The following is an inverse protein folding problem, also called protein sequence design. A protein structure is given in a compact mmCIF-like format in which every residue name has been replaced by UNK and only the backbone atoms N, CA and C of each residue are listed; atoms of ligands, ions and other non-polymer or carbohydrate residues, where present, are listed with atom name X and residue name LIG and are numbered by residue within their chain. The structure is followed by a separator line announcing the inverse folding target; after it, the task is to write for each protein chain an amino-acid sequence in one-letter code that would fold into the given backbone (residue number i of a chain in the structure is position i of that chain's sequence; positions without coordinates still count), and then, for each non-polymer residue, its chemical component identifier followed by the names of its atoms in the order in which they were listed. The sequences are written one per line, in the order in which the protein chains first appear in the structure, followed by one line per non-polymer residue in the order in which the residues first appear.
data_IF_667102180231
#
_entry.id   IF_667102180231
#
_cell.length_a   1.000
_cell.length_b   1.000
_cell.length_c   1.000
_cell.angle_alpha   90.00
_cell.angle_beta   90.00
_cell.angle_gamma   90.00
#
_symmetry.space_group_name_H-M   'P 1'
#
loop_
_entity.id
_entity.type
_entity.pdbx_description
1 polymer ?
#
# COMPACT_ATOMS: atom_id res chain seq x y z
N UNK A 1 -17.80 -31.07 0.97
CA UNK A 1 -16.56 -30.89 1.79
C UNK A 1 -16.21 -29.41 1.44
N UNK A 2 -16.32 -29.08 2.58
CA UNK A 2 -15.81 -27.43 2.81
C UNK A 2 -14.35 -27.06 2.80
N UNK A 3 -13.64 -26.80 1.83
CA UNK A 3 -12.02 -26.29 1.94
C UNK A 3 -12.32 -24.72 2.97
N UNK A 4 -11.39 -24.86 3.70
CA UNK A 4 -10.95 -23.59 4.77
C UNK A 4 -9.77 -23.07 3.40
N UNK A 5 -10.26 -21.63 3.47
CA UNK A 5 -9.49 -20.26 2.97
C UNK A 5 -8.73 -20.26 4.33
N UNK A 6 -7.78 -20.35 4.42
CA UNK A 6 -6.17 -19.05 4.94
C UNK A 6 -5.85 -18.84 4.43
N UNK A 7 -5.72 -17.05 4.38
CA UNK A 7 -4.95 -16.24 3.92
C UNK A 7 -4.67 -16.22 2.36
N UNK A 8 -5.16 -15.96 1.36
CA UNK A 8 -4.98 -15.81 -0.24
C UNK A 8 -4.77 -16.81 -1.48
N UNK A 9 -4.32 -17.95 -0.10
CA UNK A 9 -4.05 -19.67 -0.93
C UNK A 9 -5.34 -20.42 -1.14
N UNK A 10 -5.32 -20.30 -2.73
CA UNK A 10 -6.19 -21.72 -2.88
C UNK A 10 -6.41 -23.03 -2.86
N UNK A 11 -6.61 -23.77 -1.54
CA UNK A 11 -6.21 -24.93 -1.44
C UNK A 11 -7.50 -25.81 -2.45
N UNK A 12 -6.85 -26.05 -3.70
CA UNK A 12 -7.06 -27.67 -4.26
C UNK A 12 -7.01 -28.74 -3.53
N UNK A 13 -8.04 -29.36 -3.15
CA UNK A 13 -8.20 -31.02 -3.07
C UNK A 13 -7.13 -31.54 -3.37
N UNK A 14 -5.36 -31.52 -3.52
CA UNK A 14 -4.80 -32.30 -3.91
C UNK A 14 -3.66 -31.85 -4.03
N UNK A 15 -2.77 -30.96 -3.28
CA UNK A 15 -1.86 -30.89 -2.14
C UNK A 15 -0.41 -30.14 -2.84
N UNK A 16 -0.60 -29.40 -3.90
CA UNK A 16 0.44 -28.81 -4.51
C UNK A 16 0.46 -27.21 -4.71
N UNK A 17 1.03 -26.40 -3.37
CA UNK A 17 1.36 -25.00 -3.30
C UNK A 17 1.43 -24.65 -4.80
N UNK A 18 0.26 -23.84 -5.72
CA UNK A 18 0.46 -23.23 -6.82
C UNK A 18 1.28 -21.75 -6.67
N UNK A 19 2.22 -21.92 -7.10
CA UNK A 19 3.33 -20.34 -7.19
C UNK A 19 3.08 -19.87 -8.44
N UNK A 20 2.46 -18.18 -7.72
CA UNK A 20 1.50 -17.18 -8.49
C UNK A 20 2.17 -16.28 -9.36
N UNK A 21 2.86 -16.43 -10.34
CA UNK A 21 3.59 -15.05 -10.78
C UNK A 21 2.84 -13.73 -10.76
N UNK A 22 3.58 -12.72 -10.39
CA UNK A 22 2.58 -11.31 -9.59
C UNK A 22 3.81 -10.33 -10.24
N UNK A 23 3.06 -9.38 -10.89
CA UNK A 23 4.01 -8.19 -10.54
C UNK A 23 4.09 -7.19 -9.26
N UNK A 24 5.37 -6.47 -8.60
CA UNK A 24 5.55 -6.20 -7.46
C UNK A 24 4.13 -5.26 -7.02
N UNK A 25 3.66 -4.74 -7.76
CA UNK A 25 2.07 -3.43 -7.17
C UNK A 25 1.11 -4.90 -7.50
N UNK A 26 1.10 -5.76 -7.94
CA UNK A 26 -0.33 -6.71 -7.68
C UNK A 26 0.42 -7.72 -6.27
N UNK A 27 1.75 -8.02 -6.08
CA UNK A 27 2.37 -8.68 -4.65
C UNK A 27 1.88 -7.91 -3.37
N UNK A 28 1.98 -6.50 -3.62
CA UNK A 28 1.74 -5.62 -2.68
C UNK A 28 0.61 -4.90 -2.38
N UNK A 29 -0.93 -5.02 -3.62
CA UNK A 29 -2.14 -5.18 -3.40
C UNK A 29 -2.72 -6.39 -2.04
N UNK A 30 -2.07 -7.52 -2.51
CA UNK A 30 -2.51 -8.81 -2.18
C UNK A 30 -1.94 -8.89 -0.27
N UNK A 31 -0.34 -7.94 -0.17
CA UNK A 31 0.01 -8.79 1.29
C UNK A 31 -1.06 -7.38 1.65
N UNK A 32 -1.33 -6.33 1.37
CA UNK A 32 -2.27 -5.48 1.89
C UNK A 32 -3.74 -6.07 2.73
N UNK A 33 -4.53 -6.92 1.65
CA UNK A 33 -5.59 -7.31 1.62
C UNK A 33 -5.46 -8.78 2.72
N UNK A 34 -4.08 -9.04 2.53
CA UNK A 34 -4.11 -10.27 3.56
C UNK A 34 -3.66 -9.70 5.28
N UNK A 35 -2.81 -8.75 5.25
CA UNK A 35 -2.95 -7.70 6.26
C UNK A 35 -4.19 -6.84 6.70
N UNK A 36 -5.26 -6.92 6.18
CA UNK A 36 -6.70 -6.52 6.83
C UNK A 36 -6.79 -5.18 6.31
N UNK A 37 -6.25 -4.90 5.41
CA UNK A 37 -6.89 -3.61 4.98
C UNK A 37 -8.30 -3.47 4.37
N UNK A 38 -8.89 -2.15 5.33
CA UNK A 38 -10.15 -1.71 5.27
C UNK A 38 -10.72 -0.41 4.02
N UNK A 39 -9.71 0.21 4.14
CA UNK A 39 -10.16 1.56 3.03
C UNK A 39 -8.80 1.44 2.09
N UNK A 40 -8.75 1.79 0.75
CA UNK A 40 -7.89 1.96 -0.38
C UNK A 40 -8.23 3.29 -0.91
N UNK A 41 -7.57 4.27 -0.46
CA UNK A 41 -7.31 5.55 -1.56
C UNK A 41 -5.98 6.08 -2.46
N UNK A 42 -6.58 6.97 -3.06
CA UNK A 42 -4.60 7.30 -3.38
C UNK A 42 -5.26 7.92 -5.02
N UNK A 43 -4.70 8.69 -5.70
CA UNK A 43 -4.85 9.04 -6.99
C UNK A 43 -4.35 8.92 -8.07
N UNK A 44 -4.37 8.93 -9.09
CA UNK A 44 -3.87 8.34 -10.35
C UNK A 44 -2.55 8.52 -10.53
N UNK A 45 -1.41 7.73 -10.86
CA UNK A 45 0.22 8.29 -10.84
C UNK A 45 0.95 6.50 -11.33
N UNK A 46 1.93 6.89 -12.21
CA UNK A 46 2.80 5.68 -12.39
C UNK A 46 4.01 5.79 -11.38
N UNK A 47 4.65 5.10 -10.97
CA UNK A 47 4.14 3.57 -10.96
C UNK A 47 3.30 3.29 -9.74
N UNK A 48 2.57 3.69 -9.33
CA UNK A 48 1.82 3.54 -8.43
C UNK A 48 0.47 2.93 -8.88
N UNK A 49 0.13 2.94 -9.73
CA UNK A 49 -1.46 2.72 -9.75
C UNK A 49 -1.87 1.23 -10.09
N UNK A 50 -1.50 0.56 -10.36
CA UNK A 50 -1.54 -0.89 -10.94
C UNK A 50 -2.08 -1.56 -9.35
N UNK A 51 -1.47 -0.98 -7.78
CA UNK A 51 -1.82 -1.35 -6.59
C UNK A 51 -3.04 -1.24 -6.60
N UNK A 52 -3.48 -0.30 -6.72
CA UNK A 52 -5.15 0.27 -6.38
C UNK A 52 -6.10 -0.39 -7.15
N UNK A 53 -5.80 -0.60 -8.57
CA UNK A 53 -6.30 -0.88 -9.43
C UNK A 53 -6.36 -2.80 -9.74
N UNK A 54 -5.36 -3.38 -8.92
CA UNK A 54 -5.85 -4.55 -8.38
C UNK A 54 -6.57 -4.69 -7.46
N UNK A 55 -6.64 -4.27 -6.12
CA UNK A 55 -7.69 -3.95 -4.98
C UNK A 55 -8.94 -3.85 -5.63
N UNK A 56 -9.23 -3.07 -6.48
CA UNK A 56 -10.39 -3.00 -7.26
C UNK A 56 -10.82 -4.27 -7.94
N UNK A 57 -9.86 -4.42 -8.70
CA UNK A 57 -10.08 -5.71 -9.46
C UNK A 57 -10.58 -6.62 -8.84
N UNK A 58 -9.78 -7.14 -7.56
CA UNK A 58 -10.29 -8.40 -6.67
C UNK A 58 -11.55 -7.74 -5.88
N UNK A 59 -11.58 -6.42 -5.88
CA UNK A 59 -12.82 -6.24 -4.95
C UNK A 59 -14.60 -6.44 -5.94
N UNK A 60 -14.18 -6.70 -7.61
CA UNK A 60 -15.34 -6.39 -8.39
C UNK A 60 -15.40 -8.29 -8.36
N UNK A 61 -14.27 -8.33 -8.08
CA UNK A 61 -14.63 -10.34 -8.59
C UNK A 61 -14.95 -10.76 -6.88
N UNK A 62 -15.55 -10.27 -6.30
CA UNK A 62 -15.74 -10.83 -4.79
C UNK A 62 -14.99 -11.44 -3.74
N UNK A 63 -13.62 -11.39 -3.94
CA UNK A 63 -12.57 -11.37 -3.38
C UNK A 63 -11.55 -10.38 -2.41
N UNK A 64 -12.41 -9.67 -2.03
CA UNK A 64 -11.61 -8.21 -1.50
C UNK A 64 -13.17 -7.86 -0.50
N UNK A 65 -13.66 -8.33 -0.10
CA UNK A 65 -15.20 -8.01 0.87
C UNK A 65 -15.14 -7.57 2.16
N UNK A 66 -15.64 -6.62 2.53
CA UNK A 66 -15.36 -5.24 3.14
C UNK A 66 -14.60 -4.54 2.81
N UNK A 67 -13.97 -3.87 2.07
CA UNK A 67 -12.89 -3.18 1.24
C UNK A 67 -13.00 -2.13 0.66
N UNK A 68 -13.28 -0.76 1.84
CA UNK A 68 -13.63 0.63 0.24
C UNK A 68 -12.06 0.66 -0.34
N UNK A 69 -12.43 0.99 -1.91
CA UNK A 69 -11.62 0.82 -2.69
C UNK A 69 -12.16 2.31 -3.49
N UNK A 70 -11.49 3.50 -3.56
CA UNK A 70 -11.74 4.58 -4.58
C UNK A 70 -10.67 5.34 -5.05
N UNK A 71 -10.51 6.42 -6.37
CA UNK A 71 -9.72 7.59 -6.88
C UNK A 71 -10.43 8.62 -6.18
N UNK A 72 -9.52 9.19 -5.45
CA UNK A 72 -9.91 10.32 -5.20
C UNK A 72 -10.06 11.75 -5.74
N UNK A 73 -10.03 13.10 -5.40
CA UNK A 73 -9.77 14.48 -6.19
C UNK A 73 -8.31 14.60 -6.38
N UNK A 74 -7.71 14.57 -5.38
CA UNK A 74 -6.15 14.47 -5.31
C UNK A 74 -5.60 13.99 -3.75
N UNK A 75 -4.40 13.43 -3.90
CA UNK A 75 -3.56 12.77 -2.93
C UNK A 75 -3.98 13.57 -1.56
N UNK A 76 -4.23 14.81 -1.17
CA UNK A 76 -4.68 15.30 -0.44
C UNK A 76 -5.70 14.85 0.25
N UNK A 77 -6.75 14.99 -0.44
CA UNK A 77 -8.00 14.21 -0.33
C UNK A 77 -7.88 13.03 -0.11
N UNK A 78 -7.35 11.83 -0.41
CA UNK A 78 -7.03 10.21 -0.36
C UNK A 78 -6.70 10.49 1.46
N UNK A 79 -5.93 11.11 1.61
CA UNK A 79 -4.75 10.94 2.71
C UNK A 79 -6.18 11.45 3.97
N UNK A 80 -6.51 12.39 3.61
CA UNK A 80 -7.51 13.14 4.63
C UNK A 80 -8.91 11.94 5.19
N UNK A 81 -9.30 11.36 3.66
CA UNK A 81 -10.15 10.48 3.86
C UNK A 81 -9.77 9.52 4.57
N UNK A 82 -8.37 9.12 4.28
CA UNK A 82 -7.61 7.69 5.19
C UNK A 82 -7.67 7.61 6.45
N UNK A 83 -7.48 9.01 6.66
CA UNK A 83 -7.11 9.56 8.33
C UNK A 83 -8.44 9.86 9.44
N UNK A 84 -9.64 9.51 8.49
CA UNK A 84 -10.83 9.58 9.25
C UNK A 84 -11.03 8.34 9.34
N UNK A 85 -10.85 7.50 8.32
CA UNK A 85 -11.10 5.53 8.31
C UNK A 85 -10.26 5.17 9.35
N UNK A 86 -8.74 5.51 9.77
CA UNK A 86 -7.67 5.10 10.49
C UNK A 86 -8.10 5.61 12.14
N UNK A 87 -8.76 6.77 12.29
CA UNK A 87 -9.33 7.44 13.14
C UNK A 87 -10.94 6.34 13.93
N UNK A 88 -11.29 5.76 13.41
CA UNK A 88 -12.43 4.67 13.48
C UNK A 88 -11.71 3.25 13.79
N UNK A 89 -10.41 2.96 13.53
CA UNK A 89 -9.86 1.98 14.11
C UNK A 89 -9.69 0.83 12.84
N UNK A 90 -9.71 1.53 11.17
CA UNK A 90 -9.61 0.96 10.21
C UNK A 90 -8.19 0.71 9.36
N UNK A 91 -7.66 -0.48 9.45
CA UNK A 91 -6.35 -0.59 8.26
C UNK A 91 -6.55 0.32 7.36
N UNK A 92 -5.44 0.85 7.01
CA UNK A 92 -6.45 2.13 5.65
C UNK A 92 -4.70 2.29 4.89
N UNK A 93 -5.00 2.07 3.33
CA UNK A 93 -3.90 1.97 2.65
C UNK A 93 -3.45 3.52 1.63
N UNK A 94 -3.01 4.28 1.93
CA UNK A 94 -2.52 5.72 0.74
C UNK A 94 -1.57 5.03 -0.37
N UNK A 95 -2.09 5.44 -1.62
CA UNK A 95 -0.98 5.44 -2.65
C UNK A 95 -0.97 6.27 -3.69
N UNK A 96 0.29 6.38 -3.96
CA UNK A 96 0.74 7.88 -4.96
C UNK A 96 2.21 7.34 -5.76
N UNK A 97 2.81 8.39 -6.27
CA UNK A 97 3.75 8.11 -6.70
C UNK A 97 4.44 9.57 -6.14
N UNK A 98 5.95 9.75 -6.02
CA UNK A 98 6.53 10.56 -5.43
C UNK A 98 6.24 11.82 -5.28
N UNK A 99 6.09 12.72 -6.31
CA UNK A 99 5.38 13.87 -6.30
C UNK A 99 4.21 14.55 -5.60
N UNK A 100 3.64 12.83 -5.80
CA UNK A 100 1.86 13.16 -5.01
C UNK A 100 2.25 13.14 -4.02
N UNK A 101 2.90 12.80 -2.91
CA UNK A 101 3.35 12.61 -1.33
C UNK A 101 3.63 14.52 -1.06
N UNK A 102 4.12 15.29 -1.52
CA UNK A 102 4.47 16.80 -2.05
C UNK A 102 2.83 17.66 -2.13
N UNK A 103 1.65 16.83 -2.42
CA UNK A 103 0.25 17.58 -2.33
C UNK A 103 -0.41 16.47 -0.89
N UNK A 104 0.43 15.38 -0.74
CA UNK A 104 -0.50 14.84 0.62
C UNK A 104 0.24 15.45 1.85
N UNK A 105 1.34 16.01 1.89
CA UNK A 105 2.34 16.38 2.75
C UNK A 105 1.98 17.05 3.85
N UNK A 106 0.63 18.04 3.56
CA UNK A 106 0.19 18.69 4.81
C UNK A 106 -0.49 17.65 5.69
N UNK A 107 -1.55 16.96 5.38
CA UNK A 107 -2.46 15.78 5.75
C UNK A 107 -1.16 14.76 6.30
N UNK A 108 -0.06 14.78 6.02
CA UNK A 108 0.76 13.58 6.69
C UNK A 108 0.88 14.40 7.62
N UNK A 109 1.88 15.13 8.08
CA UNK A 109 2.01 16.15 8.75
C UNK A 109 1.57 16.47 10.05
N UNK A 110 -0.05 16.69 9.96
CA UNK A 110 -0.87 16.62 11.01
C UNK A 110 -1.55 15.14 11.62
N UNK A 111 -1.19 13.91 10.43
CA UNK A 111 -1.73 13.21 10.79
C UNK A 111 -0.48 12.16 11.83
N UNK A 112 0.75 12.27 11.48
CA UNK A 112 2.03 12.26 12.26
C UNK A 112 1.77 12.47 13.82
N UNK A 113 1.55 14.24 13.23
CA UNK A 113 1.35 14.71 14.95
C UNK A 113 0.39 14.46 15.91
N UNK A 114 -0.87 13.99 15.05
CA UNK A 114 -2.20 13.24 16.36
C UNK A 114 -2.14 12.27 16.63
N UNK A 115 -1.22 11.31 15.68
CA UNK A 115 -1.42 10.10 15.55
C UNK A 115 -2.67 9.62 14.91
N UNK A 116 -2.97 7.99 14.94
CA UNK A 116 -3.55 7.17 14.45
C UNK A 116 -4.19 6.04 15.26
N UNK A 117 -5.19 5.53 14.71
CA UNK A 117 -6.01 4.14 15.59
C UNK A 117 -5.55 2.86 14.77
N UNK A 118 -6.10 2.81 13.71
CA UNK A 118 -6.40 1.69 12.79
C UNK A 118 -4.69 2.18 12.01
N UNK A 119 -4.35 1.18 11.60
CA UNK A 119 -2.67 1.41 11.22
C UNK A 119 -2.99 2.11 9.54
N UNK A 120 -2.06 2.85 9.45
CA UNK A 120 -1.86 3.89 8.20
C UNK A 120 -0.79 3.70 7.35
N UNK A 121 -0.74 3.15 6.25
CA UNK A 121 0.25 2.92 5.65
C UNK A 121 0.37 3.84 4.44
N UNK A 122 1.41 3.98 3.99
CA UNK A 122 1.16 5.11 2.77
C UNK A 122 2.13 4.42 1.68
N UNK A 123 1.64 4.17 0.69
CA UNK A 123 2.48 3.07 -0.63
C UNK A 123 3.11 4.52 -1.38
N UNK A 124 4.30 4.96 -1.53
CA UNK A 124 4.53 5.92 -1.92
C UNK A 124 6.26 5.33 -3.28
N UNK A 125 6.00 5.27 -4.43
CA UNK A 125 6.48 4.56 -5.39
C UNK A 125 7.02 6.04 -5.88
N UNK A 126 8.48 5.56 -6.10
CA UNK A 126 9.49 6.84 -6.19
C UNK A 126 10.08 6.23 -7.92
N UNK A 127 10.58 6.96 -8.67
CA UNK A 127 10.72 6.97 -9.92
C UNK A 127 12.65 7.36 -9.80
N UNK A 128 13.01 6.76 -9.81
CA UNK A 128 14.56 7.20 -9.39
C UNK A 128 15.17 7.34 -10.82
N UNK A 129 16.14 8.29 -11.67
CA UNK A 129 16.31 8.08 -13.10
C UNK A 129 14.93 8.53 -13.71
N UNK A 130 14.18 9.58 -13.32
CA UNK A 130 12.80 9.65 -14.29
C UNK A 130 12.29 8.67 -15.63
N UNK A 131 11.67 7.09 -15.39
CA UNK A 131 11.38 6.71 -16.54
C UNK A 131 9.71 7.12 -16.70
N UNK A 132 8.79 7.35 -15.75
CA UNK A 132 7.34 7.66 -16.23
C UNK A 132 6.97 8.71 -15.59
N UNK A 133 7.53 9.04 -14.91
CA UNK A 133 7.86 10.73 -13.78
C UNK A 133 8.19 12.07 -14.65
N UNK A 134 7.68 12.77 -14.36
CA UNK A 134 7.94 14.45 -14.81
C UNK A 134 9.40 14.90 -13.96
N UNK A 135 10.10 14.00 -12.66
CA UNK A 135 10.17 14.58 -11.96
C UNK A 135 11.25 13.28 -11.15
N UNK A 136 12.32 13.80 -10.37
CA UNK A 136 12.81 12.77 -9.28
C UNK A 136 13.00 13.51 -7.76
N UNK A 137 12.54 12.20 -7.22
CA UNK A 137 12.27 12.90 -5.65
C UNK A 137 12.97 11.36 -4.81
N UNK A 138 13.53 11.81 -3.82
CA UNK A 138 14.32 10.26 -2.87
C UNK A 138 12.69 10.23 -1.70
N UNK A 139 12.07 9.96 -2.04
CA UNK A 139 11.36 9.77 -0.62
C UNK A 139 11.35 9.33 0.76
N UNK A 140 12.60 8.64 0.42
CA UNK A 140 13.31 8.27 1.98
C UNK A 140 13.38 9.80 2.90
N UNK A 141 13.52 10.63 2.19
CA UNK A 141 14.15 12.24 2.73
C UNK A 141 12.91 12.23 3.80
N UNK A 142 11.56 12.27 3.07
CA UNK A 142 10.46 12.61 3.60
C UNK A 142 10.31 12.13 5.08
N UNK A 143 10.98 10.60 5.14
CA UNK A 143 10.81 9.78 6.54
C UNK A 143 11.52 10.46 7.91
N UNK A 144 12.10 11.57 7.40
CA UNK A 144 13.45 12.14 8.31
C UNK A 144 12.67 13.50 8.57
N UNK A 145 12.21 14.22 7.60
CA UNK A 145 10.99 15.46 7.83
C UNK A 145 9.70 15.15 8.19
N UNK A 146 8.80 14.30 8.07
CA UNK A 146 7.59 14.07 8.97
C UNK A 146 7.68 13.38 10.15
N UNK A 147 9.36 13.06 10.40
CA UNK A 147 9.61 11.70 11.71
C UNK A 147 8.42 10.71 11.60
N UNK A 148 8.35 9.96 10.66
CA UNK A 148 7.51 8.93 10.46
C UNK A 148 8.32 7.34 9.65
N UNK A 149 8.43 6.50 10.13
CA UNK A 149 9.26 5.06 9.78
C UNK A 149 8.90 4.82 7.64
N UNK A 150 10.09 4.51 7.34
CA UNK A 150 10.19 4.49 6.20
C UNK A 150 10.79 3.03 5.74
N UNK A 151 9.70 1.86 4.98
CA UNK A 151 10.35 0.71 4.57
C UNK A 151 10.90 1.05 3.30
N UNK A 152 11.74 0.45 2.83
CA UNK A 152 12.61 0.65 1.51
C UNK A 152 12.62 -0.87 1.14
N UNK A 153 12.01 -1.56 -0.01
CA UNK A 153 12.37 -3.04 -0.09
C UNK A 153 13.13 -3.09 -1.32
N UNK A 154 14.17 -3.55 -0.93
CA UNK A 154 15.03 -3.96 -2.66
C UNK A 154 14.28 -5.23 -3.59
N UNK A 155 13.20 -5.86 -3.54
CA UNK A 155 12.74 -7.24 -4.09
C UNK A 155 11.07 -6.96 -3.86
N UNK A 156 10.35 -7.67 -4.51
CA UNK A 156 8.75 -7.78 -4.59
C UNK A 156 8.68 -8.91 -3.13
N UNK A 157 9.43 -9.62 -2.96
CA UNK A 157 9.10 -10.05 -1.82
C UNK A 157 9.27 -9.78 -0.57
N UNK A 158 10.57 -8.82 -0.85
CA UNK A 158 10.21 -8.22 0.59
C UNK A 158 9.99 -7.29 1.00
N UNK A 159 9.00 -6.40 -0.20
CA UNK A 159 8.10 -5.44 -0.29
C UNK A 159 6.19 -6.33 0.70
N UNK A 160 6.24 -7.73 0.18
CA UNK A 160 5.33 -8.09 0.25
C UNK A 160 5.31 -7.95 1.77
N UNK A 161 6.24 -8.87 2.53
CA UNK A 161 6.43 -9.22 3.72
C UNK A 161 6.67 -7.65 4.48
N UNK A 162 7.32 -6.58 3.96
CA UNK A 162 7.17 -5.20 5.02
C UNK A 162 5.96 -4.45 4.74
N UNK A 163 5.20 -4.92 3.63
CA UNK A 163 3.52 -3.90 3.16
C UNK A 163 2.72 -4.37 4.83
N UNK A 164 2.87 -5.87 5.07
CA UNK A 164 2.15 -6.35 6.23
C UNK A 164 2.52 -5.89 7.66
N UNK A 165 4.14 -6.03 7.96
CA UNK A 165 4.86 -5.64 8.37
C UNK A 165 4.51 -4.11 9.59
N UNK A 166 4.52 -3.11 8.02
CA UNK A 166 4.24 -1.75 7.93
C UNK A 166 2.65 -1.80 8.89
N UNK A 167 1.68 -1.99 8.72
CA UNK A 167 0.49 -2.51 9.43
C UNK A 167 0.60 -1.89 11.03
N UNK A 168 1.07 -3.09 10.87
CA UNK A 168 1.78 -3.76 12.86
C UNK A 168 2.34 -2.76 13.50
N UNK A 169 3.71 -2.29 12.56
CA UNK A 169 4.54 -1.42 12.93
C UNK A 169 3.55 0.10 13.09
N UNK A 170 2.30 0.61 12.62
CA UNK A 170 1.96 1.75 12.54
C UNK A 170 1.15 1.58 13.46
N UNK A 171 -0.24 0.34 14.16
CA UNK A 171 -1.04 0.15 14.89
C UNK A 171 0.12 0.21 16.54
N UNK A 172 1.41 -0.12 16.63
CA UNK A 172 2.18 -0.13 17.63
C UNK A 172 2.92 0.67 17.95
N UNK A 173 3.50 1.99 17.18
CA UNK A 173 3.68 2.97 17.50
C UNK A 173 2.40 4.12 17.29
N UNK A 174 1.59 3.97 17.06
CA UNK A 174 0.37 5.02 16.50
C UNK A 174 0.81 5.98 15.61
N UNK A 175 1.63 5.53 14.71
CA UNK A 175 2.00 6.57 13.46
C UNK A 175 1.56 6.31 12.19
N UNK A 176 1.67 6.97 10.87
CA UNK A 176 1.42 6.45 9.78
C UNK A 176 2.99 5.64 8.96
N UNK A 177 3.18 5.00 8.13
CA UNK A 177 4.48 4.36 8.06
C UNK A 177 4.36 4.18 6.48
N UNK A 178 5.74 5.00 5.56
CA UNK A 178 5.73 4.82 4.62
C UNK A 178 6.24 3.43 3.99
N UNK A 179 5.86 2.73 3.01
CA UNK A 179 6.34 1.72 1.81
C UNK A 179 6.53 2.35 0.39
N UNK A 180 8.52 2.02 0.52
CA UNK A 180 8.77 3.12 -0.37
C UNK A 180 9.50 2.37 -1.57
N UNK A 181 8.53 1.78 -2.77
CA UNK A 181 9.23 0.68 -3.78
C UNK A 181 9.70 1.69 -4.57
N UNK A 182 10.71 1.54 -5.54
CA UNK A 182 11.00 1.95 -6.84
C UNK A 182 10.12 1.81 -8.02
N UNK A 183 10.20 2.12 -9.23
CA UNK A 183 9.56 1.81 -9.96
C UNK A 183 9.73 0.27 -10.84
N UNK A 184 11.18 -0.27 -10.38
CA UNK A 184 11.74 -0.99 -10.75
C UNK A 184 11.01 -2.44 -9.64
N UNK A 185 10.43 -2.29 -8.57
CA UNK A 185 10.16 -2.77 -7.87
C UNK A 185 8.52 -3.09 -8.03
N UNK A 186 8.45 -1.90 -8.12
CA UNK A 186 6.89 -2.26 -8.44
C UNK A 186 6.45 -3.02 -9.53
N UNK A 187 7.09 -2.50 -11.28
CA UNK A 187 7.21 -3.79 -12.43
C UNK A 187 7.89 -4.89 -12.18
N UNK A 188 8.61 -5.51 -11.36
CA UNK A 188 9.59 -6.75 -10.97
C UNK A 188 8.40 -7.39 -11.13
N UNK A 189 8.52 -8.82 -12.02
CA UNK A 189 7.56 -9.81 -11.69
C UNK A 189 8.23 -11.15 -11.01
N UNK A 190 7.78 -11.97 -10.02
CA UNK A 190 8.17 -12.93 -9.33
C UNK A 190 6.97 -13.94 -8.67
N UNK A 191 7.56 -14.99 -8.28
CA UNK A 191 6.59 -16.19 -8.09
C UNK A 191 6.14 -15.77 -6.76
N UNK A 192 5.04 -15.68 -6.25
CA UNK A 192 4.32 -15.81 -4.87
C UNK A 192 3.88 -16.87 -4.38
#
# INVERSE_FOLDING_TARGET
SAGREVGGMVFESGGTMSKKLLMGNEAFAHAALEAGVRVVAGYPGTPSSELIETVAKLHAAGKAHGVHVEWSTNEKAALELLAGASYCGARTLFTCKQVGLNVASDALMSLNYVGIKGGCVLFVADDPGPISSQTEQDTRRFGAFSKVPVLDPAAPEQGFAMMKAAFDLSEKYRTPVIVRPTTRICHASTFF
#
